data_IF_491027278735
#
_entry.id   IF_491027278735
#
_cell.length_a   1.000
_cell.length_b   1.000
_cell.length_c   1.000
_cell.angle_alpha   90.00
_cell.angle_beta   90.00
_cell.angle_gamma   90.00
#
_symmetry.space_group_name_H-M   'P 1'
#
loop_
_entity.id
_entity.type
_entity.pdbx_description
1 polymer ?
#
# COMPACT_ATOMS: atom_id res chain seq x y z
N UNK A 1 26.56 25.93 -47.71
CA UNK A 1 25.56 26.35 -46.06
C UNK A 1 26.47 25.61 -45.28
N UNK A 2 26.78 26.57 -43.74
CA UNK A 2 27.21 25.82 -42.87
C UNK A 2 26.36 25.65 -41.99
N UNK A 3 27.14 24.43 -41.24
CA UNK A 3 26.29 24.19 -40.36
C UNK A 3 26.64 24.34 -39.34
N UNK A 4 25.27 25.07 -38.65
CA UNK A 4 25.89 25.54 -37.14
C UNK A 4 25.01 24.84 -36.13
N UNK A 5 26.35 24.18 -34.94
CA UNK A 5 25.72 23.47 -33.81
C UNK A 5 25.05 24.30 -33.08
N UNK A 6 23.71 23.98 -32.81
CA UNK A 6 23.01 24.58 -31.07
C UNK A 6 23.38 24.02 -30.51
N UNK A 7 24.53 24.93 -29.01
CA UNK A 7 24.86 24.62 -27.99
C UNK A 7 23.35 24.57 -27.20
N UNK A 8 22.55 23.80 -26.19
CA UNK A 8 21.83 23.34 -25.12
C UNK A 8 22.60 24.37 -24.03
N UNK A 9 22.16 25.22 -23.41
CA UNK A 9 23.08 25.64 -22.15
C UNK A 9 21.52 25.20 -21.71
N UNK A 10 21.97 23.58 -20.89
CA UNK A 10 21.32 22.88 -19.74
C UNK A 10 21.66 23.59 -18.41
N UNK A 11 21.62 24.76 -17.93
CA UNK A 11 21.30 25.18 -16.56
C UNK A 11 20.81 24.24 -15.54
N UNK A 12 21.75 23.73 -15.57
CA UNK A 12 21.22 22.41 -14.09
C UNK A 12 20.55 22.85 -12.84
N UNK A 13 19.15 22.75 -12.75
CA UNK A 13 18.26 23.31 -11.65
C UNK A 13 18.87 22.18 -10.87
N UNK A 14 19.30 22.80 -9.45
CA UNK A 14 19.45 21.77 -8.15
C UNK A 14 18.41 20.41 -8.13
N UNK A 15 19.33 19.62 -8.28
CA UNK A 15 18.48 18.33 -7.94
C UNK A 15 18.02 18.27 -6.81
N UNK A 16 16.58 18.66 -6.54
CA UNK A 16 16.42 18.66 -4.83
C UNK A 16 15.89 17.14 -4.40
N UNK A 17 16.71 16.86 -3.32
CA UNK A 17 17.18 15.59 -3.25
C UNK A 17 15.36 14.46 -2.32
N UNK A 18 15.08 13.62 -2.75
CA UNK A 18 13.81 13.34 -2.22
C UNK A 18 13.38 13.20 -1.28
N UNK A 19 14.58 13.61 -0.34
CA UNK A 19 14.88 13.42 0.80
C UNK A 19 14.43 14.56 1.88
N UNK A 20 14.88 15.89 1.31
CA UNK A 20 14.53 16.98 1.53
C UNK A 20 13.23 17.21 1.50
N UNK A 21 12.37 16.89 0.67
CA UNK A 21 10.77 17.13 0.34
C UNK A 21 10.41 16.26 1.63
N UNK A 22 10.71 14.83 1.68
CA UNK A 22 10.02 14.43 2.80
C UNK A 22 10.52 14.43 4.11
N UNK A 23 11.07 15.61 4.43
CA UNK A 23 11.70 16.54 5.97
C UNK A 23 10.57 17.95 5.76
N UNK A 24 9.94 17.92 5.05
CA UNK A 24 9.12 19.38 5.08
C UNK A 24 7.91 18.93 5.31
N UNK A 25 7.44 17.96 5.42
CA UNK A 25 5.76 17.32 5.69
C UNK A 25 5.97 16.97 6.88
N UNK A 26 6.92 16.30 8.02
CA UNK A 26 6.92 15.90 8.95
C UNK A 26 6.95 16.83 10.42
N UNK A 27 6.81 18.31 9.97
CA UNK A 27 6.23 19.46 11.12
C UNK A 27 5.29 19.47 11.23
N UNK A 28 4.04 19.23 10.85
CA UNK A 28 2.38 19.74 11.29
C UNK A 28 1.89 18.27 11.61
N UNK A 29 2.50 17.84 12.76
CA UNK A 29 1.51 17.19 13.73
C UNK A 29 2.40 17.06 15.46
N UNK A 30 2.04 18.07 15.89
CA UNK A 30 2.64 18.03 17.55
C UNK A 30 1.87 18.19 17.99
N UNK A 31 0.63 17.00 18.52
CA UNK A 31 -0.39 17.48 19.23
C UNK A 31 -0.06 16.72 20.70
N UNK A 32 -0.24 17.44 21.61
CA UNK A 32 0.01 17.71 22.87
C UNK A 32 -0.84 16.78 23.86
N UNK A 33 0.27 15.75 24.26
CA UNK A 33 -0.39 14.92 25.78
C UNK A 33 0.28 15.88 27.01
N UNK A 34 -1.28 16.78 27.31
CA UNK A 34 -0.92 16.81 28.45
C UNK A 34 -2.52 16.76 30.00
N UNK A 35 -2.28 15.86 30.68
CA UNK A 35 -2.75 15.80 31.43
C UNK A 35 -3.24 17.17 31.94
N UNK A 36 -4.43 17.30 32.84
CA UNK A 36 -5.22 18.18 33.72
C UNK A 36 -4.50 19.99 33.53
N UNK A 37 -6.33 20.28 32.17
CA UNK A 37 -6.40 21.89 32.90
C UNK A 37 -5.79 22.88 32.43
N UNK A 38 -6.46 22.80 31.36
CA UNK A 38 -6.63 24.65 31.01
C UNK A 38 -7.47 24.47 29.52
N UNK A 39 -8.32 25.30 29.30
CA UNK A 39 -9.74 25.38 28.56
C UNK A 39 -8.82 25.30 27.10
N UNK A 40 -8.97 24.64 26.16
CA UNK A 40 -9.14 24.31 24.85
C UNK A 40 -10.06 25.19 24.11
N UNK A 41 -9.50 26.86 24.10
CA UNK A 41 -10.05 27.94 22.91
C UNK A 41 -10.98 27.06 21.47
N UNK A 42 -11.57 26.87 21.71
CA UNK A 42 -12.77 27.27 20.19
C UNK A 42 -11.97 27.75 18.96
N UNK A 43 -10.59 26.97 18.23
CA UNK A 43 -10.37 27.87 16.77
C UNK A 43 -11.75 26.76 15.86
N UNK A 44 -12.64 27.57 15.91
CA UNK A 44 -13.29 27.66 14.23
C UNK A 44 -12.53 28.71 13.65
N UNK A 45 -11.72 28.19 13.12
CA UNK A 45 -10.92 28.41 11.78
C UNK A 45 -11.68 27.54 10.74
N UNK A 46 -11.99 27.99 9.71
CA UNK A 46 -12.45 27.45 8.58
C UNK A 46 -11.99 27.25 7.71
N UNK A 47 -11.05 26.12 7.78
CA UNK A 47 -10.07 25.56 7.43
C UNK A 47 -10.75 24.65 6.45
N UNK A 48 -11.66 24.90 5.16
CA UNK A 48 -11.58 23.84 4.41
C UNK A 48 -11.07 22.68 4.71
N UNK A 49 -11.98 21.72 5.37
CA UNK A 49 -11.42 20.26 5.36
C UNK A 49 -11.21 19.71 3.98
N UNK A 50 -10.34 19.52 4.32
CA UNK A 50 -9.42 18.68 2.73
C UNK A 50 -10.46 17.69 2.11
N UNK A 51 -10.82 17.98 0.72
CA UNK A 51 -11.83 17.13 0.35
C UNK A 51 -12.02 15.78 -0.20
N UNK A 52 -10.90 15.51 -0.16
CA UNK A 52 -10.22 13.75 -0.32
C UNK A 52 -9.45 13.64 1.69
N UNK A 53 -10.11 14.56 2.79
CA UNK A 53 -9.04 14.01 3.92
C UNK A 53 -9.80 12.80 4.78
N UNK A 54 -10.97 12.03 4.52
CA UNK A 54 -10.62 10.89 4.64
C UNK A 54 -9.81 10.06 4.53
N UNK A 55 -9.98 9.80 3.02
CA UNK A 55 -8.97 9.34 1.76
C UNK A 55 -7.28 9.16 2.55
N UNK A 56 -7.22 10.63 2.58
CA UNK A 56 -5.68 10.98 3.72
C UNK A 56 -5.48 10.06 4.53
N UNK A 57 -6.34 10.00 5.46
CA UNK A 57 -5.85 9.68 7.09
C UNK A 57 -5.99 8.12 6.91
N UNK A 58 -6.99 7.18 6.05
CA UNK A 58 -7.12 5.99 5.71
C UNK A 58 -6.03 5.77 4.94
N UNK A 59 -5.51 6.28 4.27
CA UNK A 59 -3.62 5.94 3.73
C UNK A 59 -2.77 5.76 4.32
N UNK A 60 -2.76 6.79 5.63
CA UNK A 60 -2.01 6.64 6.86
C UNK A 60 -2.05 5.30 7.25
N UNK A 61 -3.76 4.58 7.92
CA UNK A 61 -3.34 3.66 8.10
C UNK A 61 -3.32 2.63 7.41
N UNK A 62 -2.96 2.56 6.00
CA UNK A 62 -3.08 1.98 5.11
C UNK A 62 -1.70 1.28 5.11
N UNK A 63 -0.89 2.63 5.34
CA UNK A 63 0.93 2.57 4.78
C UNK A 63 1.27 1.62 6.15
N UNK A 64 0.79 2.06 7.57
CA UNK A 64 0.81 1.47 8.84
C UNK A 64 0.80 -0.21 9.12
N UNK A 65 -0.96 -0.42 8.46
CA UNK A 65 -0.88 -1.77 8.08
C UNK A 65 -0.06 -2.30 7.30
N UNK A 66 0.24 -1.84 6.73
CA UNK A 66 0.87 -2.80 5.27
C UNK A 66 2.04 -2.70 5.21
N UNK A 67 3.04 -2.18 6.16
CA UNK A 67 4.29 -2.25 6.41
C UNK A 67 4.38 -3.24 7.84
N UNK A 68 3.10 -3.54 8.15
CA UNK A 68 3.45 -4.58 9.69
C UNK A 68 3.03 -5.78 8.81
N UNK A 69 2.20 -6.16 7.83
CA UNK A 69 1.46 -7.06 6.32
C UNK A 69 3.26 -7.48 5.90
N UNK A 70 3.78 -6.43 5.97
CA UNK A 70 5.11 -6.94 4.74
C UNK A 70 6.18 -7.57 5.83
N UNK A 71 6.23 -6.77 6.86
CA UNK A 71 7.17 -7.75 7.68
C UNK A 71 6.89 -9.01 8.65
N UNK A 72 5.61 -9.43 8.42
CA UNK A 72 5.43 -10.56 8.96
C UNK A 72 5.44 -11.80 7.79
N UNK A 73 5.01 -11.33 6.41
CA UNK A 73 5.24 -11.82 5.04
C UNK A 73 7.00 -12.42 5.03
N UNK A 74 7.54 -11.25 5.11
CA UNK A 74 9.38 -11.48 5.08
C UNK A 74 9.47 -12.72 6.07
N UNK A 75 8.86 -12.29 7.05
CA UNK A 75 9.72 -13.30 7.92
C UNK A 75 8.68 -15.16 7.59
N UNK A 76 7.66 -15.07 7.59
CA UNK A 76 7.53 -16.40 7.39
C UNK A 76 7.88 -16.53 5.68
N UNK A 77 8.11 -16.16 4.94
CA UNK A 77 8.74 -16.18 3.86
C UNK A 77 10.17 -17.03 4.29
N UNK A 78 10.88 -16.05 5.00
CA UNK A 78 12.79 -16.66 5.36
C UNK A 78 12.14 -17.71 5.86
N UNK A 79 10.90 -18.35 7.11
CA UNK A 79 10.93 -19.26 7.89
C UNK A 79 10.41 -20.47 6.57
N UNK A 80 9.62 -20.32 6.02
CA UNK A 80 9.38 -21.44 4.73
C UNK A 80 10.80 -21.88 4.03
N UNK A 81 11.46 -21.02 3.60
CA UNK A 81 12.42 -20.92 2.90
C UNK A 81 13.44 -21.63 3.72
N UNK A 82 13.90 -21.56 4.79
CA UNK A 82 14.45 -22.13 5.69
C UNK A 82 14.51 -23.77 6.40
N UNK A 83 13.16 -24.03 6.29
CA UNK A 83 12.51 -25.22 6.22
C UNK A 83 12.69 -26.26 4.50
N UNK A 84 12.24 -25.30 3.82
CA UNK A 84 12.56 -26.00 2.96
C UNK A 84 14.08 -26.49 1.92
N UNK A 85 15.22 -25.49 2.81
CA UNK A 85 16.51 -25.47 2.34
C UNK A 85 16.81 -26.87 3.34
N UNK A 86 16.43 -26.78 4.23
CA UNK A 86 16.88 -27.84 5.53
C UNK A 86 16.02 -29.16 5.13
N UNK A 87 14.89 -29.31 4.60
CA UNK A 87 14.39 -30.15 3.88
C UNK A 87 13.29 -30.38 2.46
N UNK A 88 13.93 -30.51 1.60
CA UNK A 88 13.29 -30.29 0.10
C UNK A 88 11.95 -31.18 0.20
N UNK A 89 11.14 -30.63 0.07
CA UNK A 89 10.03 -31.21 0.00
C UNK A 89 9.77 -32.42 -1.63
N UNK A 90 9.24 -33.51 -0.67
CA UNK A 90 8.85 -34.76 -1.79
C UNK A 90 8.22 -34.23 -2.89
N UNK A 91 8.17 -35.49 -4.10
CA UNK A 91 7.32 -34.80 -5.08
C UNK A 91 5.39 -34.98 -4.20
N UNK A 92 4.88 -34.34 -4.86
CA UNK A 92 3.45 -33.60 -4.28
C UNK A 92 2.93 -35.50 -4.33
N UNK A 93 1.44 -35.66 -3.58
CA UNK A 93 0.70 -36.52 -3.40
C UNK A 93 1.79 -37.69 -3.12
N UNK A 94 0.56 -38.47 -1.88
CA UNK A 94 0.90 -39.22 -1.12
C UNK A 94 1.60 -39.29 -0.04
N UNK A 95 1.53 -40.31 1.40
CA UNK A 95 1.77 -40.45 2.43
C UNK A 95 3.58 -39.54 2.97
N UNK A 96 4.20 -39.53 2.40
CA UNK A 96 5.95 -38.57 2.27
C UNK A 96 5.63 -37.17 2.13
N UNK A 97 4.63 -36.68 1.02
CA UNK A 97 4.35 -35.38 1.14
C UNK A 97 3.57 -35.02 2.36
N UNK A 98 2.42 -35.89 2.48
CA UNK A 98 1.81 -35.55 3.78
C UNK A 98 2.39 -35.53 4.93
N UNK A 99 3.23 -36.58 5.28
CA UNK A 99 4.22 -36.27 6.24
C UNK A 99 4.89 -34.96 6.31
N UNK A 100 5.26 -34.78 5.34
CA UNK A 100 6.56 -33.75 4.81
C UNK A 100 5.32 -32.20 5.24
N UNK A 101 4.49 -32.05 4.73
CA UNK A 101 3.49 -30.97 4.97
C UNK A 101 3.15 -30.87 6.44
N UNK A 102 3.08 -32.02 7.15
CA UNK A 102 2.31 -31.95 8.55
C UNK A 102 3.76 -31.27 9.28
N UNK A 103 4.78 -31.46 9.32
CA UNK A 103 5.72 -31.09 9.44
C UNK A 103 6.24 -29.73 9.07
N UNK A 104 5.52 -29.43 8.07
CA UNK A 104 5.91 -27.88 7.47
C UNK A 104 5.11 -27.05 8.37
N UNK A 105 3.92 -27.18 7.91
CA UNK A 105 2.72 -26.43 8.45
C UNK A 105 3.06 -26.39 9.99
N UNK A 106 3.33 -26.99 10.64
CA UNK A 106 3.80 -27.28 12.66
C UNK A 106 4.94 -26.06 12.35
N UNK A 107 6.34 -25.77 11.29
CA UNK A 107 7.50 -25.32 11.76
C UNK A 107 6.96 -23.76 11.07
N UNK A 108 6.36 -23.63 10.15
CA UNK A 108 5.91 -22.22 9.38
C UNK A 108 5.11 -21.82 9.75
N UNK A 109 3.35 -22.40 10.46
CA UNK A 109 2.06 -22.05 10.59
C UNK A 109 2.48 -20.45 11.70
N UNK A 110 3.02 -20.88 12.73
CA UNK A 110 3.08 -19.84 13.70
C UNK A 110 3.91 -18.71 13.30
N UNK A 111 4.34 -18.50 11.79
CA UNK A 111 4.81 -17.20 11.11
C UNK A 111 3.87 -16.46 10.15
N UNK A 112 2.79 -17.85 9.41
CA UNK A 112 2.34 -17.32 8.81
C UNK A 112 0.57 -16.65 9.73
N UNK A 113 0.27 -16.87 10.63
CA UNK A 113 -0.96 -16.48 11.33
C UNK A 113 -0.76 -14.85 11.58
N UNK A 114 0.44 -14.39 12.11
CA UNK A 114 0.43 -12.98 12.02
C UNK A 114 0.60 -12.40 10.76
N UNK A 115 1.18 -12.96 9.79
CA UNK A 115 0.26 -12.45 8.71
C UNK A 115 -1.06 -12.33 7.77
N UNK A 116 -1.47 -13.48 8.32
CA UNK A 116 -2.90 -13.60 7.51
C UNK A 116 -3.72 -12.50 8.39
N UNK A 117 -4.11 -11.73 9.90
CA UNK A 117 -4.62 -11.15 10.65
C UNK A 117 -3.88 -9.76 10.08
N UNK A 118 -2.82 -9.61 9.69
CA UNK A 118 -2.29 -7.97 9.03
C UNK A 118 -2.87 -8.26 8.02
N UNK A 119 -3.23 -9.27 6.98
CA UNK A 119 -3.94 -9.01 5.33
C UNK A 119 -4.80 -8.50 5.87
N UNK A 120 -5.82 -9.30 6.59
CA UNK A 120 -7.14 -8.93 6.64
C UNK A 120 -7.93 -7.49 7.35
N UNK A 121 -6.55 -6.96 7.98
CA UNK A 121 -6.63 -5.72 8.29
C UNK A 121 -6.36 -4.77 7.20
N UNK A 122 -5.94 -5.09 6.15
CA UNK A 122 -4.93 -4.53 5.14
C UNK A 122 -6.46 -4.31 3.83
N UNK A 123 -6.75 -5.23 3.89
CA UNK A 123 -8.06 -5.89 3.48
C UNK A 123 -9.13 -4.86 3.80
N UNK A 124 -9.59 -4.92 4.91
CA UNK A 124 -10.35 -3.49 6.12
C UNK A 124 -10.20 -2.60 5.24
N UNK A 125 -8.84 -1.89 5.37
CA UNK A 125 -8.79 -0.75 5.20
C UNK A 125 -8.42 -0.61 3.70
N UNK A 126 -8.47 -1.03 2.88
CA UNK A 126 -7.98 -0.57 1.50
C UNK A 126 -9.67 -0.66 0.91
N UNK A 127 -10.74 -2.14 1.35
CA UNK A 127 -12.02 -1.49 1.05
C UNK A 127 -13.10 -0.08 1.32
N UNK A 128 -12.94 0.02 2.87
CA UNK A 128 -12.83 1.62 2.97
C UNK A 128 -12.21 3.13 2.02
N UNK A 129 -11.38 2.77 1.59
CA UNK A 129 -10.53 3.38 0.50
C UNK A 129 -11.04 3.44 -0.71
N UNK A 130 -11.43 2.26 -1.26
CA UNK A 130 -12.16 1.59 -2.57
C UNK A 130 -13.53 2.50 -2.41
N UNK A 131 -14.23 2.29 -1.36
CA UNK A 131 -15.44 2.96 -1.21
C UNK A 131 -15.50 4.32 -1.62
N UNK A 132 -14.94 5.03 -0.74
CA UNK A 132 -14.54 7.19 -0.99
C UNK A 132 -14.85 6.87 -2.92
N UNK A 133 -14.94 8.22 -3.14
CA UNK A 133 -14.46 8.85 -4.15
C UNK A 133 -13.06 9.81 -4.30
N UNK A 134 -11.96 9.79 -5.08
CA UNK A 134 -11.28 10.82 -4.85
C UNK A 134 -11.23 11.49 -6.11
N UNK A 135 -11.02 13.14 -5.25
CA UNK A 135 -11.68 14.47 -5.84
C UNK A 135 -10.00 15.19 -5.97
N UNK A 136 -9.39 14.70 -5.70
CA UNK A 136 -7.96 15.53 -5.78
C UNK A 136 -6.31 14.29 -6.09
N UNK A 137 -5.92 14.98 -6.69
CA UNK A 137 -4.48 14.38 -6.72
C UNK A 137 -3.84 13.56 -5.18
N UNK A 138 -4.00 14.10 -4.36
CA UNK A 138 -3.72 12.98 -3.28
C UNK A 138 -4.47 12.06 -3.18
N UNK A 139 -6.22 11.98 -3.03
CA UNK A 139 -6.93 10.62 -3.16
C UNK A 139 -6.59 9.89 -3.64
N UNK A 140 -6.43 10.53 -5.23
CA UNK A 140 -6.12 9.42 -6.30
C UNK A 140 -4.41 8.95 -5.99
N UNK A 141 -3.32 9.34 -5.08
CA UNK A 141 -2.24 8.99 -4.57
C UNK A 141 -2.67 7.69 -3.64
N UNK A 142 -3.66 8.23 -2.88
CA UNK A 142 -3.85 7.25 -2.02
C UNK A 142 -4.72 5.46 -2.35
N UNK A 143 -5.12 5.78 -3.49
CA UNK A 143 -5.99 4.91 -4.07
C UNK A 143 -4.94 3.94 -4.76
N UNK A 144 -3.96 4.55 -5.70
CA UNK A 144 -2.81 4.45 -6.02
C UNK A 144 -2.31 2.76 -5.69
N UNK A 145 -1.60 3.44 -4.23
CA UNK A 145 -0.94 3.20 -3.30
C UNK A 145 -1.59 1.86 -2.79
N UNK A 146 -2.93 1.62 -2.55
CA UNK A 146 -3.98 0.38 -2.47
C UNK A 146 -3.40 -0.72 -3.46
N UNK A 147 -3.87 0.28 -4.90
CA UNK A 147 -3.82 -0.80 -5.68
C UNK A 147 -2.37 -2.19 -5.62
N UNK A 148 -1.56 -1.62 -5.08
CA UNK A 148 -0.04 -2.49 -4.75
C UNK A 148 -0.38 -3.68 -4.43
N UNK A 149 -1.52 -3.83 -3.01
CA UNK A 149 -2.14 -4.61 -2.87
C UNK A 149 -2.94 -5.61 -3.05
N UNK A 150 -4.08 -5.24 -3.96
CA UNK A 150 -4.83 -5.51 -4.32
C UNK A 150 -4.44 -6.42 -6.12
N UNK A 151 -3.00 -5.85 -6.49
CA UNK A 151 -2.45 -6.71 -7.83
C UNK A 151 -1.35 -7.56 -7.27
N UNK A 152 -1.68 -7.77 -5.78
CA UNK A 152 -0.41 -8.77 -5.19
C UNK A 152 -1.29 -9.88 -5.84
N UNK A 153 -0.52 -10.50 -6.76
CA UNK A 153 -1.26 -12.13 -7.42
C UNK A 153 -0.48 -12.84 -6.48
N UNK A 154 -0.76 -13.68 -5.60
CA UNK A 154 -0.08 -14.94 -4.78
C UNK A 154 0.54 -15.92 -5.11
N UNK A 155 1.47 -16.06 -6.17
CA UNK A 155 1.41 -17.39 -7.44
C UNK A 155 1.34 -17.39 -8.51
N UNK A 156 1.55 -18.20 -9.40
CA UNK A 156 1.26 -18.51 -10.52
C UNK A 156 -0.03 -19.38 -10.17
N UNK A 157 -1.35 -19.01 -9.44
CA UNK A 157 -2.31 -19.91 -9.50
C UNK A 157 -2.63 -20.15 -10.78
N UNK A 158 -3.21 -21.23 -11.83
CA UNK A 158 -3.46 -21.42 -13.08
C UNK A 158 -5.45 -21.58 -13.08
N UNK A 159 -5.58 -21.70 -11.55
CA UNK A 159 -7.44 -21.38 -11.68
C UNK A 159 -7.43 -20.23 -12.15
N UNK A 160 -8.83 -19.43 -12.53
CA UNK A 160 -9.17 -18.24 -12.74
C UNK A 160 -9.67 -18.12 -11.20
N UNK A 161 -9.22 -17.04 -10.62
CA UNK A 161 -9.39 -16.85 -9.01
C UNK A 161 -11.11 -16.01 -9.54
N UNK A 162 -11.93 -16.43 -9.95
CA UNK A 162 -13.43 -16.14 -10.21
C UNK A 162 -14.22 -15.40 -8.95
N UNK A 163 -13.36 -15.56 -8.25
CA UNK A 163 -14.18 -14.74 -6.66
C UNK A 163 -13.17 -14.30 -5.64
N UNK A 164 -12.33 -13.62 -6.58
CA UNK A 164 -11.24 -12.90 -6.33
C UNK A 164 -11.70 -11.37 -7.17
N UNK A 165 -11.94 -10.24 -6.02
CA UNK A 165 -12.17 -8.87 -6.70
C UNK A 165 -10.76 -8.22 -6.70
N UNK A 166 -9.64 -8.94 -6.08
CA UNK A 166 -8.50 -8.25 -6.06
C UNK A 166 -7.38 -8.17 -7.52
N UNK A 167 -7.93 -8.40 -8.87
CA UNK A 167 -7.79 -8.67 -10.41
C UNK A 167 -7.49 -7.34 -11.26
N UNK A 168 -7.64 -7.47 -12.48
CA UNK A 168 -7.65 -5.93 -13.14
C UNK A 168 -8.51 -5.22 -13.28
N UNK A 169 -9.93 -5.98 -12.45
CA UNK A 169 -11.31 -5.00 -12.49
C UNK A 169 -11.00 -3.44 -11.38
N UNK A 170 -10.11 -4.21 -10.25
CA UNK A 170 -9.61 -2.92 -9.42
C UNK A 170 -8.65 -1.96 -10.34
N UNK A 171 -7.80 -2.42 -11.07
CA UNK A 171 -7.24 -1.52 -11.97
C UNK A 171 -8.23 -0.53 -12.78
N UNK A 172 -8.76 -1.12 -13.72
CA UNK A 172 -10.17 -0.83 -14.25
C UNK A 172 -10.83 0.34 -13.82
N UNK A 173 -11.56 0.02 -12.41
CA UNK A 173 -12.49 0.77 -11.36
C UNK A 173 -11.69 2.27 -11.22
N UNK A 174 -9.88 2.02 -10.66
CA UNK A 174 -9.27 3.15 -11.16
C UNK A 174 -9.70 3.62 -12.13
N UNK A 175 -8.76 3.22 -12.97
CA UNK A 175 -8.72 3.75 -13.96
C UNK A 175 -10.03 5.22 -14.99
N UNK A 176 -11.31 3.85 -14.11
CA UNK A 176 -12.46 4.84 -15.13
C UNK A 176 -12.81 6.17 -14.17
N UNK A 177 -12.42 5.80 -12.62
CA UNK A 177 -12.34 7.06 -12.04
C UNK A 177 -11.33 8.64 -11.68
N UNK A 178 -10.25 8.19 -12.45
CA UNK A 178 -9.54 8.54 -13.04
C UNK A 178 -10.10 9.90 -14.27
N UNK A 179 -10.61 9.34 -15.02
CA UNK A 179 -11.41 9.40 -16.60
C UNK A 179 -12.58 10.12 -16.01
N UNK A 180 -13.04 10.09 -15.20
CA UNK A 180 -14.31 10.17 -14.64
C UNK A 180 -14.36 11.80 -14.02
N UNK A 181 -13.17 12.04 -13.09
CA UNK A 181 -12.59 13.27 -12.55
C UNK A 181 -11.44 14.40 -13.85
N UNK A 182 -11.28 13.84 -15.11
CA UNK A 182 -10.96 14.64 -15.83
C UNK A 182 -12.05 14.58 -17.39
N UNK A 183 -12.54 13.59 -17.53
CA UNK A 183 -14.13 14.33 -17.92
C UNK A 183 -15.11 15.57 -17.45
N UNK A 184 -14.85 16.23 -16.46
CA UNK A 184 -15.18 16.55 -15.64
C UNK A 184 -14.51 17.87 -15.08
N UNK A 185 -13.80 18.44 -15.80
CA UNK A 185 -12.78 19.22 -15.11
C UNK A 185 -12.55 19.64 -13.86
N UNK A 186 -11.96 19.56 -12.49
CA UNK A 186 -10.60 20.26 -11.94
C UNK A 186 -9.89 18.75 -11.05
N UNK A 187 -8.46 18.76 -11.58
CA UNK A 187 -7.79 18.53 -10.77
C UNK A 187 -6.69 19.66 -10.46
N UNK A 188 -6.62 20.81 -9.67
CA UNK A 188 -5.91 21.81 -9.24
C UNK A 188 -5.32 21.68 -7.76
#
# INVERSE_FOLDING_TARGET
>A
MPNVPIRATGEAAPAVSRRAFLRTSANASAAVVAASGIAVLTSSSQAAEHPDAELVALGIEFDALFAQYKSSTTKAEAASEAFQAARPAPTEGGPAFEAWWADYSVAVDGDWGPSDEWSERVAAVTEKIRALSATTLAGFAVKARTLRFDLAKWGDSPEPMLDWDWDDESLERFVREIEAAGGGRTLA
#
